data_IF_892758977167
#
_entry.id   IF_892758977167
#
_cell.length_a   1.000
_cell.length_b   1.000
_cell.length_c   1.000
_cell.angle_alpha   90.00
_cell.angle_beta   90.00
_cell.angle_gamma   90.00
#
_symmetry.space_group_name_H-M   'P 1'
#
loop_
_entity.id
_entity.type
_entity.pdbx_description
1 polymer ?
#
# COMPACT_ATOMS: atom_id res chain seq x y z
N UNK A 1 -1.82 -11.66 3.86
CA UNK A 1 -2.67 -10.96 2.27
C UNK A 1 -2.73 -9.61 1.66
N UNK A 2 -2.07 -8.52 2.54
CA UNK A 2 -1.76 -7.87 2.06
C UNK A 2 -1.82 -7.06 0.59
N UNK A 3 -3.07 -6.58 0.03
CA UNK A 3 -2.82 -5.89 -1.18
C UNK A 3 -2.79 -4.60 -1.40
N UNK A 4 -1.93 -3.57 -1.97
CA UNK A 4 -1.62 -2.31 -1.56
C UNK A 4 -1.51 -1.86 -2.93
N UNK A 5 -2.63 -1.20 -3.60
CA UNK A 5 -2.45 -0.41 -5.00
C UNK A 5 -2.98 0.81 -4.92
N UNK A 6 -1.82 1.55 -5.74
CA UNK A 6 -1.22 2.84 -5.28
C UNK A 6 -1.75 3.32 -6.84
N UNK A 7 -2.67 4.25 -6.37
CA UNK A 7 -3.52 5.19 -7.66
C UNK A 7 -2.46 6.19 -7.88
N UNK A 8 -2.32 6.04 -8.89
CA UNK A 8 -0.98 8.15 -8.96
C UNK A 8 -1.88 8.46 -10.51
N UNK A 9 -1.59 9.80 -10.49
CA UNK A 9 -2.58 10.61 -11.46
C UNK A 9 -1.35 10.12 -13.20
N UNK A 10 -1.64 9.91 -13.72
CA UNK A 10 -0.87 9.59 -15.25
C UNK A 10 0.53 10.25 -15.34
N UNK A 11 -0.23 11.48 -15.45
CA UNK A 11 1.06 12.85 -15.27
C UNK A 11 2.12 12.87 -14.22
N UNK A 12 2.30 12.18 -13.30
CA UNK A 12 2.94 12.43 -12.33
C UNK A 12 3.62 10.68 -11.83
N UNK A 13 3.37 9.94 -13.09
CA UNK A 13 4.04 8.72 -12.65
C UNK A 13 4.95 8.51 -12.57
N UNK A 14 5.82 8.25 -11.74
CA UNK A 14 7.34 7.96 -11.36
C UNK A 14 8.11 7.32 -12.24
N UNK A 15 9.41 7.49 -12.83
CA UNK A 15 10.23 6.32 -13.48
C UNK A 15 10.05 4.77 -12.76
N UNK A 16 10.71 4.38 -13.63
CA UNK A 16 10.39 2.85 -13.40
C UNK A 16 11.42 2.62 -12.09
N UNK A 17 12.57 3.06 -12.13
CA UNK A 17 13.72 2.52 -10.78
C UNK A 17 13.19 2.86 -9.87
N UNK A 18 12.55 4.22 -8.83
CA UNK A 18 11.59 4.69 -8.48
C UNK A 18 10.53 3.63 -7.43
N UNK A 19 9.61 3.47 -9.13
CA UNK A 19 8.82 2.37 -8.31
C UNK A 19 9.06 0.88 -8.23
N UNK A 20 10.36 0.98 -8.68
CA UNK A 20 11.08 -0.72 -8.14
C UNK A 20 11.41 -0.60 -6.28
N UNK A 21 12.21 0.69 -6.17
CA UNK A 21 12.55 1.02 -5.03
C UNK A 21 11.35 0.87 -4.05
N UNK A 22 10.09 1.94 -4.51
CA UNK A 22 8.93 1.59 -3.65
C UNK A 22 8.12 0.64 -3.56
N UNK A 23 8.14 -0.56 -4.23
CA UNK A 23 7.73 -1.73 -4.77
C UNK A 23 8.62 -2.49 -3.54
N UNK A 24 10.17 -2.50 -3.28
CA UNK A 24 10.77 -3.05 -2.27
C UNK A 24 9.99 -2.57 -0.88
N UNK A 25 10.18 -1.14 -0.63
CA UNK A 25 10.14 -0.51 0.84
C UNK A 25 8.85 -0.82 0.75
N UNK A 26 7.23 -1.03 0.10
CA UNK A 26 5.68 -1.61 0.80
C UNK A 26 5.94 -2.69 0.93
N UNK A 27 6.66 -3.85 0.30
CA UNK A 27 6.91 -4.74 0.77
C UNK A 27 7.40 -5.29 1.50
N UNK A 28 8.37 -4.84 2.08
CA UNK A 28 8.78 -4.89 3.31
C UNK A 28 8.10 -4.23 4.84
N UNK A 29 7.28 -3.34 4.27
CA UNK A 29 6.32 -2.68 5.33
C UNK A 29 5.05 -3.99 5.80
N UNK A 30 4.59 -4.74 4.58
CA UNK A 30 3.74 -5.84 4.58
C UNK A 30 4.64 -6.69 5.24
N UNK A 31 5.45 -6.82 5.27
CA UNK A 31 6.27 -8.36 5.27
C UNK A 31 6.54 -7.78 6.99
N UNK A 32 7.19 -6.98 7.31
CA UNK A 32 8.10 -6.44 8.33
C UNK A 32 6.86 -6.08 9.75
N UNK A 33 6.09 -5.02 9.14
CA UNK A 33 4.92 -4.38 9.84
C UNK A 33 3.64 -5.20 9.91
N UNK A 34 3.52 -5.47 8.63
CA UNK A 34 2.22 -6.24 8.95
C UNK A 34 2.08 -7.52 9.28
N UNK A 35 3.27 -8.09 9.25
CA UNK A 35 3.45 -9.73 9.64
C UNK A 35 3.13 -10.86 8.51
N UNK A 36 2.89 -9.79 6.95
CA UNK A 36 2.39 -11.18 5.86
C UNK A 36 3.45 -11.83 5.43
N UNK A 37 3.20 -12.64 4.81
CA UNK A 37 3.89 -13.96 4.18
C UNK A 37 4.56 -13.13 2.75
N UNK A 38 5.65 -13.54 2.28
CA UNK A 38 5.52 -12.27 1.16
C UNK A 38 5.26 -13.06 -0.05
N UNK A 39 5.18 -13.90 0.13
CA UNK A 39 3.83 -14.78 -1.57
C UNK A 39 2.72 -14.11 -1.40
N UNK A 40 2.07 -13.81 -0.60
CA UNK A 40 1.02 -12.85 -0.32
C UNK A 40 0.79 -11.30 -0.24
N UNK A 41 1.92 -10.83 -0.51
CA UNK A 41 1.98 -9.49 -0.82
C UNK A 41 1.67 -8.92 -2.56
N UNK A 42 1.25 -8.21 -2.64
CA UNK A 42 0.91 -7.67 -3.70
C UNK A 42 0.77 -5.98 -3.90
N UNK A 43 2.17 -5.33 -4.18
CA UNK A 43 2.13 -4.44 -4.70
C UNK A 43 1.69 -3.85 -6.06
N UNK A 44 0.44 -2.99 -6.39
CA UNK A 44 -0.02 -2.39 -7.68
C UNK A 44 -0.08 -0.87 -8.07
N UNK A 45 0.54 -0.61 -9.49
CA UNK A 45 0.91 0.90 -9.24
C UNK A 45 -0.41 0.83 -10.50
N UNK A 46 -1.34 2.21 -10.36
CA UNK A 46 -1.91 2.45 -11.36
C UNK A 46 -2.17 3.66 -11.96
N UNK A 47 -1.82 3.68 -13.23
CA UNK A 47 -1.80 4.92 -13.74
C UNK A 47 -3.64 5.76 -13.77
N UNK A 48 -3.63 6.53 -13.13
CA UNK A 48 -5.40 7.06 -13.01
C UNK A 48 -5.57 8.64 -14.02
N UNK A 49 -6.65 8.49 -14.06
CA UNK A 49 -7.09 9.97 -14.72
C UNK A 49 -8.42 10.93 -13.40
N UNK A 50 -7.63 11.44 -12.81
CA UNK A 50 -7.94 11.75 -11.45
C UNK A 50 -9.13 13.23 -11.77
N UNK A 51 -10.16 13.03 -10.92
CA UNK A 51 -10.79 14.07 -10.98
C UNK A 51 -10.84 15.28 -9.53
N UNK A 52 -10.19 15.04 -8.80
CA UNK A 52 -9.97 15.64 -7.56
C UNK A 52 -9.37 15.05 -6.62
N UNK A 53 -8.70 15.79 -6.26
CA UNK A 53 -7.91 15.10 -4.14
C UNK A 53 -6.26 15.10 -4.47
N UNK A 54 -5.95 14.00 -3.48
CA UNK A 54 -4.32 14.36 -4.19
C UNK A 54 -3.78 13.36 -5.43
N UNK A 55 -2.46 13.57 -5.76
CA UNK A 55 -1.82 13.21 -6.97
C UNK A 55 -1.97 11.71 -6.90
N UNK A 56 -2.05 11.16 -5.59
CA UNK A 56 -1.93 9.67 -4.95
C UNK A 56 -2.74 9.39 -4.31
N UNK A 57 -3.19 8.19 -4.18
CA UNK A 57 -3.98 7.87 -3.12
C UNK A 57 -3.89 6.01 -3.31
N UNK A 58 -3.66 5.45 -2.03
CA UNK A 58 -3.02 3.91 -1.87
C UNK A 58 -4.03 3.28 -0.71
N UNK A 59 -4.67 2.54 -1.36
CA UNK A 59 -6.04 1.40 -0.92
C UNK A 59 -4.73 0.52 -0.68
N UNK A 60 -4.98 -0.24 0.96
CA UNK A 60 -4.82 -1.38 1.21
C UNK A 60 -5.55 -2.26 1.74
N UNK A 61 -5.81 -3.59 1.23
CA UNK A 61 -7.03 -4.60 1.20
C UNK A 61 -6.38 -5.81 2.31
N UNK A 62 -6.41 -6.32 3.21
CA UNK A 62 -5.95 -7.40 4.33
C UNK A 62 -7.08 -8.06 5.45
N UNK A 63 -5.77 -9.09 5.39
CA UNK A 63 -6.85 -9.77 6.57
C UNK A 63 -6.66 -9.16 7.73
N UNK A 64 -8.10 -9.05 8.49
CA UNK A 64 -7.82 -8.86 10.29
C UNK A 64 -7.04 -9.61 11.20
N UNK A 65 -6.09 -9.42 11.58
CA UNK A 65 -5.27 -10.38 12.65
C UNK A 65 -4.77 -9.64 14.41
N UNK A 66 -4.73 -10.24 15.05
CA UNK A 66 -5.18 -9.90 16.40
C UNK A 66 -3.78 -8.39 16.54
N UNK A 67 -2.61 -8.97 16.01
CA UNK A 67 -1.51 -8.53 16.13
C UNK A 67 -1.86 -7.09 15.14
N UNK A 68 -2.15 -7.02 14.38
CA UNK A 68 -2.53 -5.59 13.64
C UNK A 68 -3.26 -4.94 14.06
N UNK A 69 -3.15 -4.35 15.36
CA UNK A 69 -3.64 -3.20 16.13
C UNK A 69 -3.65 -2.18 15.19
N UNK A 70 -5.04 -1.08 15.87
CA UNK A 70 -4.69 0.19 15.32
C UNK A 70 -3.51 1.42 15.62
N UNK A 71 -2.72 0.82 16.31
CA UNK A 71 -1.24 1.62 16.75
C UNK A 71 -0.24 1.21 15.37
N UNK A 72 -0.37 -0.41 15.55
CA UNK A 72 0.43 -0.98 14.18
C UNK A 72 -0.09 -0.45 12.79
N UNK A 73 -1.35 0.08 12.81
CA UNK A 73 -1.48 0.11 11.26
C UNK A 73 -1.64 1.57 11.15
N UNK A 74 -1.37 2.31 12.33
CA UNK A 74 -1.22 4.15 12.20
C UNK A 74 0.28 4.15 11.71
N UNK A 75 1.08 3.38 12.41
CA UNK A 75 2.91 3.34 12.21
C UNK A 75 3.15 2.56 10.32
N UNK A 76 2.54 1.66 10.44
CA UNK A 76 2.58 1.58 8.51
C UNK A 76 1.75 2.66 7.65
N UNK A 77 0.78 3.31 8.25
CA UNK A 77 0.16 4.22 7.60
C UNK A 77 1.52 4.89 7.00
N UNK A 78 1.67 5.69 8.40
CA UNK A 78 2.86 6.89 8.54
C UNK A 78 4.23 6.54 7.85
N UNK A 79 4.35 5.07 7.52
CA UNK A 79 5.41 4.75 6.78
C UNK A 79 5.45 4.38 5.57
N UNK A 80 4.13 4.12 5.08
CA UNK A 80 3.78 4.27 3.42
C UNK A 80 3.76 5.33 3.11
N UNK A 81 3.14 6.43 3.74
CA UNK A 81 3.07 7.92 3.51
C UNK A 81 4.66 8.49 2.92
N UNK A 82 5.52 7.93 3.80
CA UNK A 82 7.17 8.84 3.66
C UNK A 82 7.55 7.57 2.29
N UNK A 83 7.12 6.99 2.56
CA UNK A 83 7.82 5.58 1.39
C UNK A 83 7.02 6.54 -0.18
N UNK A 84 6.19 6.46 -0.17
CA UNK A 84 5.31 6.96 -1.18
C UNK A 84 6.09 9.03 -1.20
N UNK A 85 6.15 9.65 -0.43
CA UNK A 85 6.70 11.05 -0.37
C UNK A 85 8.32 10.62 -0.70
N UNK A 86 8.96 9.94 -0.66
CA UNK A 86 10.67 9.65 -0.76
C UNK A 86 10.62 9.08 -2.36
N UNK A 87 10.19 8.43 -2.78
CA UNK A 87 10.03 7.87 -4.04
C UNK A 87 9.79 8.21 -5.00
N UNK A 88 8.34 8.76 -4.95
CA UNK A 88 7.20 8.85 -6.08
C UNK A 88 7.26 10.81 -5.82
N UNK A 89 7.91 11.43 -5.25
CA UNK A 89 7.67 13.03 -4.63
C UNK A 89 6.11 13.62 -4.43
N UNK A 90 5.26 12.59 -4.00
CA UNK A 90 3.89 12.33 -4.05
C UNK A 90 3.39 12.42 -2.51
N UNK A 91 2.43 13.34 -2.10
CA UNK A 91 1.79 12.90 -1.01
C UNK A 91 -0.01 12.48 -1.18
N UNK A 92 0.04 10.69 -0.60
CA UNK A 92 -0.66 10.10 -0.53
C UNK A 92 -2.09 10.04 0.26
N UNK A 93 -3.41 10.19 -0.22
CA UNK A 93 -4.24 9.59 0.53
C UNK A 93 -4.34 8.35 0.70
N UNK A 94 -4.66 7.37 2.21
CA UNK A 94 -4.28 6.75 2.08
C UNK A 94 -5.61 5.78 2.79
N UNK A 95 -6.23 4.71 2.40
CA UNK A 95 -6.85 4.07 3.29
C UNK A 95 -7.03 2.35 3.02
N UNK A 96 -7.03 1.92 4.60
CA UNK A 96 -6.61 0.48 4.95
C UNK A 96 -8.22 0.36 5.20
N UNK A 97 -8.67 -1.47 4.46
CA UNK A 97 -9.80 -2.25 4.69
C UNK A 97 -9.25 -3.12 5.55
N UNK A 98 -9.97 -3.83 6.36
CA UNK A 98 -9.04 -4.88 6.70
C UNK A 98 -10.86 -5.73 6.73
N UNK A 99 -10.16 -6.83 6.85
CA UNK A 99 -11.77 -8.12 6.36
C UNK A 99 -11.40 -8.85 7.37
N UNK A 100 -12.56 -9.62 7.87
CA UNK A 100 -12.35 -10.72 9.19
C UNK A 100 -12.01 -12.18 8.26
N UNK A 101 -11.23 -12.92 9.13
CA UNK A 101 -10.61 -14.14 8.12
C UNK A 101 -11.47 -14.86 7.58
N UNK A 102 -12.66 -14.92 8.00
CA UNK A 102 -13.51 -15.93 7.14
C UNK A 102 -14.60 -15.28 6.42
N UNK A 103 -14.16 -14.16 5.73
CA UNK A 103 -14.97 -13.07 4.97
C UNK A 103 -14.02 -12.97 3.47
N UNK A 104 -12.63 -12.64 3.83
CA UNK A 104 -11.99 -13.12 2.82
C UNK A 104 -11.14 -14.12 2.06
N UNK A 105 -11.69 -14.75 0.96
CA UNK A 105 -11.26 -15.77 0.35
C UNK A 105 -10.20 -15.17 -0.60
N UNK A 106 -9.12 -16.17 -1.20
CA UNK A 106 -8.06 -15.79 -1.99
C UNK A 106 -7.77 -17.30 -2.44
N UNK A 107 -7.15 -16.74 -3.51
CA UNK A 107 -6.40 -18.51 -4.20
C UNK A 107 -5.14 -17.99 -4.92
N UNK A 108 -4.38 -18.62 -5.00
CA UNK A 108 -2.35 -18.00 -5.42
C UNK A 108 -1.64 -17.50 -4.70
#
# INVERSE_FOLDING_TARGET
>A
MPNLTIFIQAQKMPPEANLAELTERCTRLCTDVLQAALDNVHVIYVAARQGRGHPAYAQIKYRLEPFRTPSVMDDFMARLDEAIKRHAGLTAHIRCFGYPADTLYARN
#
